data_IF_735295756975
#
_entry.id   IF_735295756975
#
_cell.length_a   1.000
_cell.length_b   1.000
_cell.length_c   1.000
_cell.angle_alpha   90.00
_cell.angle_beta   90.00
_cell.angle_gamma   90.00
#
_symmetry.space_group_name_H-M   'P 1'
#
loop_
_entity.id
_entity.type
_entity.pdbx_description
1 polymer ?
#
# COMPACT_ATOMS: atom_id res chain seq x y z
N UNK A 1 8.71 12.98 -10.32
CA UNK A 1 7.82 12.60 -8.50
C UNK A 1 9.08 12.08 -7.87
N UNK A 2 8.82 12.43 -6.26
CA UNK A 2 10.21 11.54 -5.19
C UNK A 2 9.93 10.62 -5.18
N UNK A 3 10.48 9.35 -5.06
CA UNK A 3 10.14 8.03 -4.10
C UNK A 3 9.96 8.62 -3.09
N UNK A 4 9.37 7.74 -2.20
CA UNK A 4 9.05 7.43 -0.98
C UNK A 4 9.75 6.23 -0.55
N UNK A 5 9.94 5.94 0.78
CA UNK A 5 10.90 4.96 1.32
C UNK A 5 10.00 4.03 2.25
N UNK A 6 10.01 3.04 2.23
CA UNK A 6 9.55 1.86 2.84
C UNK A 6 9.37 2.12 3.72
N UNK A 7 8.42 1.60 4.86
CA UNK A 7 7.97 1.54 6.37
C UNK A 7 7.44 0.04 6.98
N UNK A 8 7.75 0.22 7.99
CA UNK A 8 7.11 -0.92 8.70
C UNK A 8 5.86 -0.31 9.58
N UNK A 9 4.49 -1.08 9.69
CA UNK A 9 3.68 -0.65 9.91
C UNK A 9 2.71 -2.30 10.58
N UNK A 10 3.11 -2.09 12.20
CA UNK A 10 2.74 -3.47 13.04
C UNK A 10 1.36 -3.69 12.44
N UNK A 11 1.27 -4.98 12.47
CA UNK A 11 0.29 -5.97 11.86
C UNK A 11 -0.19 -6.05 10.43
N UNK A 12 0.86 -5.12 9.58
CA UNK A 12 0.69 -4.90 8.03
C UNK A 12 1.63 -5.90 7.36
N UNK A 13 2.85 -5.70 8.35
CA UNK A 13 4.29 -5.73 7.49
C UNK A 13 4.83 -4.64 6.71
N UNK A 14 5.53 -4.67 5.60
CA UNK A 14 6.29 -3.41 4.66
C UNK A 14 5.40 -2.68 4.04
N UNK A 15 5.06 -1.56 4.28
CA UNK A 15 4.37 -0.78 3.81
C UNK A 15 5.10 -0.03 2.69
N UNK A 16 4.95 -0.30 0.96
CA UNK A 16 5.74 0.47 -0.20
C UNK A 16 5.02 1.62 -0.23
N UNK A 17 5.61 3.00 -0.70
CA UNK A 17 5.18 3.78 -1.46
C UNK A 17 5.81 4.57 -2.62
N UNK A 18 4.71 4.62 -3.60
CA UNK A 18 5.48 5.38 -4.79
C UNK A 18 6.24 6.32 -5.19
N UNK A 19 5.49 7.62 -4.15
CA UNK A 19 5.76 8.49 -3.91
C UNK A 19 5.70 9.74 -2.58
N UNK A 20 6.30 10.53 -2.33
CA UNK A 20 6.37 11.24 -1.10
C UNK A 20 4.98 12.20 -1.33
N UNK A 21 3.33 12.23 -0.26
CA UNK A 21 2.44 12.98 -0.60
C UNK A 21 2.92 14.39 -1.00
N UNK A 22 3.25 15.16 -1.36
CA UNK A 22 3.52 16.13 -2.02
C UNK A 22 3.28 16.60 -3.86
N UNK A 23 3.80 17.63 -4.25
CA UNK A 23 3.38 18.38 -5.35
C UNK A 23 2.48 17.30 -6.39
N UNK A 24 3.16 16.87 -7.56
CA UNK A 24 2.36 16.39 -8.70
C UNK A 24 1.13 15.32 -8.28
N UNK A 25 2.25 14.51 -7.59
CA UNK A 25 1.90 12.83 -6.96
C UNK A 25 0.48 13.12 -6.05
N UNK A 26 0.81 14.37 -4.72
CA UNK A 26 -0.57 14.84 -4.05
C UNK A 26 -1.75 15.41 -4.99
N UNK A 27 -1.25 15.81 -6.36
CA UNK A 27 -2.46 16.77 -7.21
C UNK A 27 -3.48 15.24 -8.17
N UNK A 28 -2.31 14.27 -8.25
CA UNK A 28 -3.21 13.02 -8.87
C UNK A 28 -3.90 12.36 -7.92
N UNK A 29 -3.94 12.18 -6.93
CA UNK A 29 -3.91 11.65 -5.60
C UNK A 29 -5.47 12.66 -5.33
N UNK A 30 -5.27 13.47 -5.56
CA UNK A 30 -6.60 14.73 -5.20
C UNK A 30 -7.87 14.47 -6.31
N UNK A 31 -7.43 14.45 -7.54
CA UNK A 31 -8.01 14.60 -8.54
C UNK A 31 -8.54 13.04 -8.66
N UNK A 32 -8.37 11.82 -8.27
CA UNK A 32 -8.89 10.32 -7.92
C UNK A 32 -9.65 10.61 -6.63
N UNK A 33 -9.36 11.43 -5.95
CA UNK A 33 -10.40 10.81 -4.75
C UNK A 33 -11.69 11.75 -4.60
N UNK A 34 -11.57 12.73 -5.69
CA UNK A 34 -12.95 13.78 -5.41
C UNK A 34 -13.12 14.15 -6.34
N UNK A 35 -12.60 13.84 -8.12
CA UNK A 35 -13.30 13.98 -9.57
C UNK A 35 -13.42 12.54 -9.82
N UNK A 36 -12.64 11.31 -9.56
CA UNK A 36 -12.97 10.02 -10.25
C UNK A 36 -12.41 10.04 -11.48
N UNK A 37 -11.03 10.52 -11.67
CA UNK A 37 -10.41 11.10 -13.12
C UNK A 37 -9.35 9.50 -12.87
N UNK A 38 -10.21 8.64 -14.08
CA UNK A 38 -9.11 7.10 -14.47
C UNK A 38 -8.00 7.69 -14.86
N UNK A 39 -7.64 8.29 -15.65
CA UNK A 39 -6.19 8.81 -15.92
C UNK A 39 -5.42 8.85 -15.07
N UNK A 40 -5.92 9.37 -13.53
CA UNK A 40 -5.00 9.79 -12.75
C UNK A 40 -4.61 8.59 -11.69
N UNK A 41 -5.84 7.40 -11.95
CA UNK A 41 -5.61 6.03 -11.10
C UNK A 41 -4.52 5.45 -12.07
N UNK A 42 -5.03 5.42 -13.36
CA UNK A 42 -3.75 4.93 -14.24
C UNK A 42 -2.45 5.46 -14.11
N UNK A 43 -1.98 6.52 -14.12
CA UNK A 43 -0.64 7.49 -14.08
C UNK A 43 -0.25 6.82 -12.31
N UNK A 44 -1.10 6.84 -11.19
CA UNK A 44 -0.19 6.43 -10.29
C UNK A 44 -0.28 4.90 -10.28
N UNK A 45 -0.74 4.42 -10.54
CA UNK A 45 -0.86 2.74 -10.57
C UNK A 45 0.87 2.62 -11.71
N UNK A 46 0.99 3.70 -12.61
CA UNK A 46 2.21 3.07 -13.43
C UNK A 46 3.25 3.48 -12.81
N UNK A 47 3.60 4.09 -11.76
CA UNK A 47 4.32 4.66 -10.72
C UNK A 47 4.46 3.04 -9.22
N UNK A 48 3.36 2.82 -9.26
CA UNK A 48 2.97 1.55 -8.23
C UNK A 48 3.69 -0.11 -8.70
N UNK A 49 3.34 0.02 -9.93
CA UNK A 49 3.78 -1.52 -10.75
C UNK A 49 4.46 -2.10 -10.33
N UNK A 50 5.60 -1.62 -10.22
CA UNK A 50 7.24 -2.35 -9.80
C UNK A 50 7.34 -2.84 -8.42
N UNK A 51 6.10 -2.19 -7.73
CA UNK A 51 6.22 -2.06 -5.97
C UNK A 51 5.23 -3.21 -5.48
N UNK A 52 4.94 -4.02 -6.62
CA UNK A 52 3.86 -5.23 -7.22
C UNK A 52 4.30 -6.51 -6.70
N UNK A 53 4.57 -7.16 -6.01
CA UNK A 53 5.46 -8.63 -6.23
C UNK A 53 4.49 -9.52 -6.94
N UNK A 54 5.01 -10.83 -7.65
CA UNK A 54 4.26 -11.89 -7.89
C UNK A 54 3.61 -13.06 -7.05
N UNK A 55 2.84 -13.72 -7.63
CA UNK A 55 2.25 -14.42 -6.44
C UNK A 55 1.36 -13.66 -5.45
N UNK A 56 0.82 -12.40 -5.73
CA UNK A 56 0.13 -12.03 -4.70
C UNK A 56 -1.50 -11.78 -5.43
N UNK A 57 -2.11 -11.70 -4.44
CA UNK A 57 -3.49 -10.80 -4.65
C UNK A 57 -3.73 -9.21 -4.53
N UNK A 58 -4.17 -8.43 -5.28
CA UNK A 58 -4.41 -6.87 -4.77
C UNK A 58 -5.80 -7.03 -3.93
N UNK A 59 -5.83 -6.11 -2.66
CA UNK A 59 -6.88 -6.31 -1.73
C UNK A 59 -6.83 -4.61 -1.70
N UNK A 60 -7.78 -4.22 -1.97
CA UNK A 60 -7.98 -2.33 -1.96
C UNK A 60 -8.56 -2.17 -0.80
N UNK A 61 -8.34 -1.38 0.13
CA UNK A 61 -8.58 -1.18 1.34
C UNK A 61 -10.02 -0.04 1.11
N UNK A 62 -11.24 -0.50 1.21
CA UNK A 62 -12.37 0.28 1.43
C UNK A 62 -12.53 1.85 1.69
N UNK A 63 -12.65 2.50 0.77
CA UNK A 63 -13.35 3.67 1.18
C UNK A 63 -14.37 3.96 2.66
N UNK A 64 -14.26 4.68 3.36
CA UNK A 64 -15.89 5.10 4.12
C UNK A 64 -17.08 5.34 4.01
N UNK A 65 -17.77 4.31 3.71
CA UNK A 65 -18.92 4.93 3.21
C UNK A 65 -19.94 6.15 2.46
N UNK A 66 -19.77 7.35 3.44
CA UNK A 66 -20.32 8.40 3.52
C UNK A 66 -19.57 9.20 2.65
N UNK A 67 -17.98 8.73 3.01
CA UNK A 67 -17.62 9.56 1.82
C UNK A 67 -17.29 8.72 0.06
N UNK A 68 -17.85 7.69 -0.33
CA UNK A 68 -18.21 7.16 -1.25
C UNK A 68 -19.51 7.78 -1.86
N UNK A 69 -20.19 7.34 -0.58
CA UNK A 69 -21.58 8.48 -1.20
C UNK A 69 -21.70 9.91 -1.75
N UNK A 70 -20.23 10.45 -1.02
CA UNK A 70 -20.56 12.13 -1.47
C UNK A 70 -19.31 12.14 -2.36
N UNK A 71 -18.67 11.16 -2.66
CA UNK A 71 -17.75 11.76 -3.98
C UNK A 71 -17.78 10.29 -5.23
N UNK A 72 -18.48 9.44 -4.88
CA UNK A 72 -18.56 8.51 -5.78
C UNK A 72 -17.68 7.20 -6.37
N UNK A 73 -16.34 7.66 -5.63
CA UNK A 73 -15.56 7.14 -5.95
C UNK A 73 -14.37 6.31 -5.05
N UNK A 74 -13.93 4.94 -4.97
CA UNK A 74 -13.34 4.67 -3.78
C UNK A 74 -12.06 4.74 -4.53
N UNK A 75 -11.04 5.62 -4.08
CA UNK A 75 -9.37 5.61 -5.00
C UNK A 75 -8.81 4.18 -5.01
N UNK A 76 -8.69 3.63 -3.30
CA UNK A 76 -7.97 2.22 -3.50
C UNK A 76 -8.16 1.20 -4.55
N UNK A 77 -9.85 0.94 -4.60
CA UNK A 77 -10.69 0.26 -5.71
C UNK A 77 -10.21 0.81 -6.88
N UNK A 78 -10.01 1.99 -7.62
CA UNK A 78 -9.62 2.48 -9.04
C UNK A 78 -7.93 2.17 -8.88
N UNK A 79 -7.00 2.28 -8.37
CA UNK A 79 -5.95 2.03 -8.06
C UNK A 79 -5.53 0.20 -8.16
N UNK A 80 -6.24 -0.14 -7.33
CA UNK A 80 -6.00 -2.05 -7.12
C UNK A 80 -6.61 -1.97 -8.59
N UNK A 81 -7.73 -1.92 -9.33
CA UNK A 81 -8.00 -2.13 -11.10
C UNK A 81 -7.21 -2.19 -11.91
N UNK A 82 -6.34 -0.59 -11.93
CA UNK A 82 -5.42 -0.27 -12.51
C UNK A 82 -4.34 -0.96 -12.28
N UNK A 83 -3.70 -1.43 -11.51
CA UNK A 83 -2.56 -2.01 -11.09
C UNK A 83 -2.97 -3.64 -11.55
N UNK A 84 -4.17 -4.05 -11.40
CA UNK A 84 -4.40 -5.52 -11.83
C UNK A 84 -4.12 -5.27 -13.64
N UNK A 85 -4.66 -4.53 -14.21
CA UNK A 85 -4.48 -4.08 -15.75
C UNK A 85 -3.41 -4.02 -16.17
N UNK A 86 -1.98 -3.53 -15.47
CA UNK A 86 -0.78 -3.20 -15.53
C UNK A 86 -0.13 -4.69 -15.34
N UNK A 87 -0.24 -5.19 -14.40
CA UNK A 87 0.65 -5.99 -13.70
C UNK A 87 -0.28 -7.71 -14.31
N UNK A 88 -1.29 -7.56 -14.38
CA UNK A 88 -1.84 -8.82 -14.56
C UNK A 88 -2.44 -9.62 -13.31
N UNK A 89 -2.21 -8.78 -12.21
CA UNK A 89 -2.39 -9.82 -10.79
C UNK A 89 -4.23 -9.19 -10.21
N UNK A 90 -4.55 -10.48 -10.02
CA UNK A 90 -5.99 -10.29 -9.38
C UNK A 90 -6.76 -9.54 -8.05
N UNK A 91 -7.69 -9.43 -8.43
CA UNK A 91 -7.96 -8.32 -7.07
C UNK A 91 -9.12 -8.73 -6.49
N UNK A 92 -8.44 -8.99 -4.90
CA UNK A 92 -9.87 -9.44 -4.05
C UNK A 92 -10.33 -8.16 -3.41
N UNK A 93 -11.81 -8.38 -2.96
CA UNK A 93 -11.98 -7.69 -2.40
C UNK A 93 -13.46 -8.20 -1.05
N UNK A 94 -12.33 -7.98 -0.37
CA UNK A 94 -12.43 -9.27 1.31
C UNK A 94 -13.27 -8.17 1.96
N UNK A 95 -13.50 -6.70 2.03
CA UNK A 95 -13.55 -5.85 3.02
C UNK A 95 -14.87 -5.19 2.75
N UNK A 96 -15.75 -4.81 3.49
CA UNK A 96 -16.75 -4.01 3.40
C UNK A 96 -16.70 -2.47 4.18
N UNK A 97 -16.94 -1.28 3.23
CA UNK A 97 -16.24 -0.24 4.14
C UNK A 97 -17.31 0.02 5.21
N UNK A 98 -16.55 0.57 6.29
CA UNK A 98 -17.32 1.45 7.32
C UNK A 98 -18.68 2.02 7.43
N UNK A 99 -20.01 1.85 7.60
CA UNK A 99 -20.65 2.75 7.76
C UNK A 99 -20.77 3.78 8.03
N UNK A 100 -20.39 4.42 8.86
CA UNK A 100 -19.76 5.98 9.69
C UNK A 100 -18.51 5.92 10.35
N UNK A 101 -18.05 6.60 9.43
CA UNK A 101 -16.30 7.23 10.47
C UNK A 101 -16.60 8.63 11.22
N UNK A 102 -17.00 8.87 12.20
CA UNK A 102 -17.33 9.34 13.12
C UNK A 102 -15.85 10.36 13.61
N UNK A 103 -15.85 11.58 12.89
CA UNK A 103 -14.65 12.60 13.58
C UNK A 103 -14.93 12.88 15.18
N UNK A 104 -14.21 12.10 15.98
CA UNK A 104 -14.14 12.87 17.49
C UNK A 104 -13.75 13.78 17.44
N UNK A 105 -14.55 15.09 17.61
CA UNK A 105 -14.09 16.33 18.28
C UNK A 105 -13.11 16.07 19.53
N UNK A 106 -11.61 16.27 19.12
CA UNK A 106 -10.93 16.66 19.84
C UNK A 106 -10.03 14.84 20.04
N UNK A 107 -8.94 15.15 19.67
CA UNK A 107 -8.04 14.17 19.67
C UNK A 107 -7.40 13.87 18.54
N UNK A 108 -5.78 13.95 19.01
CA UNK A 108 -4.51 13.36 17.98
C UNK A 108 -4.72 12.03 17.88
N UNK A 109 -5.14 11.16 17.77
CA UNK A 109 -5.73 9.74 17.85
C UNK A 109 -6.84 9.54 16.58
N UNK A 110 -5.56 9.35 15.50
CA UNK A 110 -6.33 8.65 14.57
C UNK A 110 -7.45 7.60 14.39
N UNK A 111 -9.00 7.94 14.10
CA UNK A 111 -9.33 6.83 14.19
C UNK A 111 -9.13 5.54 13.32
N UNK A 112 -8.84 4.34 14.07
CA UNK A 112 -9.02 3.22 12.94
C UNK A 112 -10.19 3.21 12.01
N UNK A 113 -10.90 2.50 11.25
CA UNK A 113 -11.75 2.33 10.23
C UNK A 113 -12.50 0.72 11.15
N UNK A 114 -13.57 0.85 11.16
CA UNK A 114 -13.89 -0.63 11.73
C UNK A 114 -14.35 -1.39 10.71
N UNK A 115 -13.41 -1.98 9.75
CA UNK A 115 -14.06 -2.87 8.35
C UNK A 115 -14.95 -3.80 9.01
N UNK A 116 -15.83 -4.82 7.92
CA UNK A 116 -16.25 -5.90 8.07
C UNK A 116 -15.89 -7.08 7.30
N UNK A 117 -15.71 -8.30 7.41
CA UNK A 117 -15.06 -9.02 6.30
C UNK A 117 -16.62 -9.61 5.33
N UNK A 118 -15.99 -9.63 4.17
CA UNK A 118 -17.46 -9.60 3.67
C UNK A 118 -17.26 -11.25 3.06
N UNK A 119 -15.98 -12.18 2.45
CA UNK A 119 -16.01 -13.22 2.49
C UNK A 119 -14.92 -13.83 2.60
N UNK A 120 -14.34 -15.32 2.13
CA UNK A 120 -13.12 -15.90 2.92
C UNK A 120 -12.30 -15.58 1.61
N UNK A 121 -11.17 -14.97 1.57
CA UNK A 121 -10.31 -14.81 0.36
C UNK A 121 -9.98 -16.34 -0.57
N UNK A 122 -9.14 -15.81 -1.65
CA UNK A 122 -8.94 -17.03 -2.56
C UNK A 122 -7.42 -18.16 -1.77
N UNK A 123 -7.35 -17.73 -0.30
CA UNK A 123 -6.06 -18.47 0.32
C UNK A 123 -4.33 -17.60 -0.15
N UNK A 124 -4.86 -16.99 -1.38
CA UNK A 124 -3.52 -16.69 -1.76
C UNK A 124 -2.81 -15.23 -1.03
N UNK A 125 -1.84 -15.14 -1.14
CA UNK A 125 -1.48 -14.22 -0.18
C UNK A 125 -1.85 -12.19 -0.47
N UNK A 126 -2.10 -11.77 0.01
CA UNK A 126 -2.54 -10.49 -0.10
C UNK A 126 -1.56 -9.11 0.09
N UNK A 127 -1.74 -8.58 -0.67
CA UNK A 127 -1.15 -7.04 -0.91
C UNK A 127 -2.01 -5.96 -0.52
N UNK A 128 -2.06 -5.18 0.48
CA UNK A 128 -2.83 -4.32 0.61
C UNK A 128 -2.77 -3.14 -0.39
N UNK A 129 -3.94 -2.27 -1.04
CA UNK A 129 -3.74 -0.96 -1.58
C UNK A 129 -4.35 -0.06 -1.26
N UNK A 130 -3.67 1.07 -1.05
CA UNK A 130 -4.51 2.38 -0.49
C UNK A 130 -4.03 3.65 -1.54
N UNK A 131 -4.68 4.73 -1.30
CA UNK A 131 -4.44 6.00 -1.61
C UNK A 131 -2.77 6.68 -1.03
N UNK A 132 -2.78 7.21 0.24
CA UNK A 132 -2.16 7.84 1.06
C UNK A 132 -2.29 6.75 2.51
N UNK A 133 -0.72 6.43 2.73
CA UNK A 133 -0.25 6.42 3.67
C UNK A 133 0.06 7.32 4.66
N UNK A 134 -0.69 7.69 5.90
CA UNK A 134 0.09 8.55 6.79
C UNK A 134 0.80 8.21 8.13
N UNK A 135 -0.33 7.27 8.96
CA UNK A 135 0.06 6.51 10.19
C UNK A 135 0.21 5.20 9.82
N UNK A 136 -0.63 4.23 9.16
CA UNK A 136 -0.67 3.15 8.40
C UNK A 136 -2.22 2.66 9.66
N UNK A 137 -2.24 3.35 10.69
CA UNK A 137 -3.36 2.80 10.90
C UNK A 137 -4.58 2.38 10.58
N UNK A 138 -5.33 2.98 9.28
CA UNK A 138 -6.18 2.29 8.33
C UNK A 138 -5.67 0.95 7.53
N UNK A 139 -4.28 0.93 7.03
CA UNK A 139 -4.03 -0.74 6.59
C UNK A 139 -3.58 -1.59 7.86
N UNK A 140 -3.43 -1.36 9.06
CA UNK A 140 -3.33 -2.28 10.30
C UNK A 140 -4.75 -2.35 10.17
N UNK A 141 -5.48 -1.65 10.88
CA UNK A 141 -7.00 -2.00 10.67
C UNK A 141 -7.94 -3.01 9.90
N UNK A 142 -7.18 -3.25 8.42
CA UNK A 142 -7.43 -3.99 7.55
C UNK A 142 -7.08 -4.95 7.65
N UNK A 143 -5.63 -5.22 7.81
CA UNK A 143 -4.98 -6.00 8.03
C UNK A 143 -5.45 -7.21 8.99
N UNK A 144 -6.03 -6.51 10.28
CA UNK A 144 -6.12 -6.99 11.48
C UNK A 144 -7.73 -8.10 11.67
N UNK A 145 -7.97 -7.82 10.12
CA UNK A 145 -9.02 -8.67 9.68
C UNK A 145 -9.19 -9.83 8.86
N UNK A 146 -8.01 -10.02 8.27
CA UNK A 146 -6.96 -10.48 7.43
C UNK A 146 -6.03 -11.66 7.32
N UNK A 147 -5.77 -12.92 6.88
CA UNK A 147 -4.95 -13.96 7.73
C UNK A 147 -4.05 -13.73 6.36
N UNK A 148 -3.76 -13.60 5.14
CA UNK A 148 -3.10 -13.67 3.74
C UNK A 148 -2.39 -12.86 3.78
N UNK A 149 -2.35 -11.11 5.07
CA UNK A 149 -1.64 -9.89 4.67
C UNK A 149 0.14 -10.34 4.49
N UNK A 150 0.57 -9.88 3.02
CA UNK A 150 2.19 -9.95 3.09
C UNK A 150 2.44 -8.03 2.59
N UNK A 151 1.90 -7.43 3.16
CA UNK A 151 2.73 -6.12 3.65
C UNK A 151 1.29 -4.45 2.81
N UNK A 152 1.63 -3.84 2.02
CA UNK A 152 0.94 -3.27 1.63
C UNK A 152 2.12 -2.01 0.68
N UNK A 153 1.09 -1.79 -0.74
CA UNK A 153 1.26 -0.98 -1.72
C UNK A 153 0.33 0.53 -1.02
N UNK A 154 1.19 1.94 -1.39
CA UNK A 154 0.67 3.32 -1.98
C UNK A 154 0.87 3.87 -2.48
N UNK A 155 -0.10 4.79 -3.62
CA UNK A 155 -0.24 5.75 -4.32
C UNK A 155 1.19 6.98 -3.43
N UNK A 156 0.95 7.23 -2.41
CA UNK A 156 1.62 8.25 -1.76
C UNK A 156 1.93 8.25 -0.15
N UNK A 157 2.98 8.21 0.56
CA UNK A 157 3.28 8.44 1.66
C UNK A 157 3.49 10.10 2.22
N UNK A 158 2.22 10.47 3.22
CA UNK A 158 2.57 11.68 3.69
C UNK A 158 4.02 11.58 4.75
N UNK A 159 4.89 12.37 4.43
CA UNK A 159 5.84 13.34 5.06
C UNK A 159 5.62 12.82 6.78
N UNK A 160 5.85 11.85 7.31
CA UNK A 160 5.90 11.70 8.75
C UNK A 160 6.87 12.41 9.72
N UNK A 161 6.08 13.18 10.70
CA UNK A 161 7.47 13.33 11.73
C UNK A 161 8.30 11.95 12.05
N UNK A 162 9.63 12.44 11.03
CA UNK A 162 10.40 11.30 11.88
C UNK A 162 10.57 11.67 13.50
N UNK A 163 9.93 10.19 13.95
CA UNK A 163 10.35 9.69 15.29
C UNK A 163 11.80 9.19 15.24
N UNK A 164 12.94 9.79 15.71
CA UNK A 164 14.05 9.23 15.64
C UNK A 164 14.28 8.22 16.18
N UNK A 165 13.45 7.01 15.84
CA UNK A 165 13.98 5.60 15.69
C UNK A 165 14.04 4.79 14.49
N UNK A 166 14.76 4.83 13.24
CA UNK A 166 14.78 3.95 12.88
C UNK A 166 15.56 4.00 11.35
N UNK A 167 16.84 4.17 11.60
CA UNK A 167 18.01 4.30 10.90
C UNK A 167 18.15 2.76 9.93
N UNK A 168 17.19 2.92 8.93
CA UNK A 168 17.51 1.61 7.93
C UNK A 168 18.90 1.64 7.67
N UNK A 169 19.67 0.39 8.26
CA UNK A 169 20.88 0.49 7.56
C UNK A 169 20.75 0.19 6.22
N UNK A 170 21.40 0.94 5.39
CA UNK A 170 22.20 0.85 3.87
C UNK A 170 22.49 -0.37 3.79
N UNK A 171 22.02 -1.36 3.10
CA UNK A 171 22.87 -2.59 3.18
C UNK A 171 23.54 -1.98 1.80
N UNK A 172 24.96 -1.52 2.16
CA UNK A 172 25.78 -1.91 1.06
C UNK A 172 26.29 -2.89 0.19
N UNK A 173 25.61 -2.98 -0.66
CA UNK A 173 26.43 -3.91 -2.01
C UNK A 173 27.65 -4.51 -1.64
N UNK A 174 28.67 -5.10 -0.61
CA UNK A 174 30.23 -5.48 -0.94
C UNK A 174 29.93 -6.64 -0.43
N UNK A 175 30.08 -7.67 -1.00
CA UNK A 175 31.28 -9.14 -0.82
C UNK A 175 31.08 -10.40 -1.65
N UNK A 176 30.44 -10.29 -2.66
CA UNK A 176 30.74 -11.63 -3.20
C UNK A 176 32.36 -12.44 -3.06
N UNK A 177 32.23 -13.60 -2.06
CA UNK A 177 33.15 -14.05 -1.86
C UNK A 177 33.86 -14.87 -3.71
N UNK A 178 35.40 -14.62 -4.18
CA UNK A 178 35.68 -15.25 -4.81
C UNK A 178 35.97 -17.01 -4.45
N UNK A 179 35.41 -18.05 -5.17
CA UNK A 179 36.45 -19.10 -5.45
C UNK A 179 37.15 -19.13 -6.10
N UNK A 180 38.46 -19.12 -5.48
CA UNK A 180 39.52 -19.46 -6.22
C UNK A 180 39.72 -21.00 -5.92
N UNK A 181 40.22 -21.43 -7.37
CA UNK A 181 40.58 -22.84 -7.99
C UNK A 181 41.06 -23.42 -7.01
N UNK A 182 40.83 -24.45 -6.52
CA UNK A 182 41.90 -26.07 -6.30
C UNK A 182 41.74 -26.64 -7.39
N UNK A 183 42.98 -26.45 -8.43
CA UNK A 183 43.34 -27.24 -8.84
C UNK A 183 44.18 -28.56 -7.93
N UNK A 184 44.80 -29.44 -7.79
CA UNK A 184 45.36 -30.03 -7.15
C UNK A 184 45.86 -30.96 -8.17
N UNK A 185 47.03 -31.26 -8.07
CA UNK A 185 47.90 -32.14 -9.30
C UNK A 185 47.42 -33.33 -8.13
N UNK A 186 47.77 -34.70 -9.22
CA UNK A 186 47.34 -35.81 -8.45
C UNK A 186 48.49 -36.31 -9.48
N UNK A 187 49.85 -36.92 -8.64
CA UNK A 187 50.66 -37.69 -9.24
C UNK A 187 49.96 -39.24 -8.99
#
# INVERSE_FOLDING_TARGET
>A
MRPAAERLVPGVGTVRSAHLHSGPARTLVHHLKYRGIAAAAEALAESMAPLVSDGVRLMPVPRVTWRLVRYGVDPARELALALARQTGVGVDLLLRPPLWGRPRAGGEHGFAPRFRRKSSGSGQPLLLVDDVVTTGATLAAAASLLTEVVGAVTATAAAGRVGASNAVAAVTSSSIPRVTSLLGEAR
#
